data_IF_395051901947
#
_entry.id   IF_395051901947
#
_cell.length_a   1.000
_cell.length_b   1.000
_cell.length_c   1.000
_cell.angle_alpha   90.00
_cell.angle_beta   90.00
_cell.angle_gamma   90.00
#
_symmetry.space_group_name_H-M   'P 1'
#
loop_
_entity.id
_entity.type
_entity.pdbx_description
1 polymer ?
#
# COMPACT_ATOMS: atom_id res chain seq x y z
N UNK A 1 -8.12 -13.22 -7.03
CA UNK A 1 -8.39 -12.13 -7.40
C UNK A 1 -9.94 -11.08 -6.96
N UNK A 2 -9.89 -10.01 -6.34
CA UNK A 2 -10.82 -9.45 -5.03
C UNK A 2 -11.51 -8.74 -6.73
N UNK A 3 -12.77 -8.76 -6.08
CA UNK A 3 -13.81 -7.79 -7.37
C UNK A 3 -13.66 -7.22 -7.25
N UNK A 4 -12.84 -6.21 -7.58
CA UNK A 4 -13.24 -4.54 -7.28
C UNK A 4 -14.79 -3.57 -7.86
N UNK A 5 -15.55 -4.58 -8.76
CA UNK A 5 -16.66 -4.36 -8.83
C UNK A 5 -17.59 -3.93 -8.47
N UNK A 6 -17.01 -5.25 -7.68
CA UNK A 6 -18.45 -5.62 -6.85
C UNK A 6 -17.89 -5.11 -5.09
N UNK A 7 -16.85 -4.43 -5.02
CA UNK A 7 -16.66 -3.95 -4.16
C UNK A 7 -16.86 -2.44 -3.86
N UNK A 8 -16.96 -2.10 -5.27
CA UNK A 8 -17.64 -0.56 -5.25
C UNK A 8 -19.30 -0.95 -5.47
N UNK A 9 -19.81 -1.94 -5.94
CA UNK A 9 -21.10 -1.40 -6.09
C UNK A 9 -21.53 -1.42 -7.36
N UNK A 10 -20.85 -1.52 -8.35
CA UNK A 10 -21.25 -1.00 -9.90
C UNK A 10 -20.58 -2.31 -10.70
N UNK A 11 -21.20 -1.96 -12.18
CA UNK A 11 -21.30 -2.84 -13.14
C UNK A 11 -19.81 -2.86 -13.94
N UNK A 12 -19.60 -3.81 -14.74
CA UNK A 12 -18.16 -3.66 -15.44
C UNK A 12 -17.58 -3.29 -16.32
N UNK A 13 -19.04 -2.43 -16.99
CA UNK A 13 -19.33 -1.92 -18.10
C UNK A 13 -18.94 0.12 -17.47
N UNK A 14 -19.67 -0.14 -16.07
CA UNK A 14 -19.15 1.34 -15.17
C UNK A 14 -18.14 2.13 -16.30
N UNK A 15 -18.49 3.52 -16.16
CA UNK A 15 -17.20 4.27 -16.49
C UNK A 15 -16.57 4.98 -15.70
N UNK A 16 -15.36 5.12 -15.78
CA UNK A 16 -14.33 6.16 -14.91
C UNK A 16 -14.86 6.92 -13.96
N UNK A 17 -15.72 7.99 -14.83
CA UNK A 17 -16.63 8.76 -14.16
C UNK A 17 -17.63 8.51 -12.92
N UNK A 18 -18.42 7.28 -13.45
CA UNK A 18 -19.39 6.53 -13.22
C UNK A 18 -19.07 6.02 -11.32
N UNK A 19 -17.69 5.14 -11.59
CA UNK A 19 -16.48 4.57 -10.96
C UNK A 19 -15.93 6.01 -9.43
N UNK A 20 -16.13 6.89 -10.03
CA UNK A 20 -15.33 8.09 -9.02
C UNK A 20 -16.81 8.51 -8.55
N UNK A 21 -17.60 9.00 -9.23
CA UNK A 21 -18.52 9.31 -8.24
C UNK A 21 -19.20 8.15 -6.88
N UNK A 22 -19.29 6.84 -7.81
CA UNK A 22 -19.72 5.87 -6.43
C UNK A 22 -18.83 6.02 -5.66
N UNK A 23 -17.06 5.88 -5.94
CA UNK A 23 -16.03 6.41 -4.91
C UNK A 23 -16.21 6.84 -3.63
N UNK A 24 -16.69 8.01 -4.25
CA UNK A 24 -16.71 9.67 -3.38
C UNK A 24 -17.97 9.26 -2.06
N UNK A 25 -18.80 8.59 -2.40
CA UNK A 25 -19.64 8.03 -1.64
C UNK A 25 -19.37 7.46 -0.51
N UNK A 26 -19.06 6.37 -1.00
CA UNK A 26 -18.70 4.84 -0.14
C UNK A 26 -17.35 5.71 0.67
N UNK A 27 -16.52 6.59 0.04
CA UNK A 27 -15.46 7.08 1.25
C UNK A 27 -16.01 8.21 2.00
N UNK A 28 -16.56 8.84 1.83
CA UNK A 28 -17.78 9.81 2.63
C UNK A 28 -18.20 9.10 3.61
N UNK A 29 -19.09 7.95 3.40
CA UNK A 29 -20.25 7.09 4.27
C UNK A 29 -18.89 6.18 5.55
N UNK A 30 -17.96 5.88 4.67
CA UNK A 30 -16.97 5.53 5.63
C UNK A 30 -15.63 5.97 6.44
N UNK A 31 -15.67 6.78 6.19
CA UNK A 31 -14.51 8.25 6.76
C UNK A 31 -14.41 7.82 7.94
N UNK A 32 -12.88 8.04 8.14
CA UNK A 32 -12.62 7.15 9.55
C UNK A 32 -12.90 8.82 10.67
N UNK A 33 -12.85 9.87 9.98
CA UNK A 33 -13.30 11.22 10.81
C UNK A 33 -14.79 11.30 10.95
N UNK A 34 -15.97 10.28 10.53
CA UNK A 34 -17.39 10.27 10.42
C UNK A 34 -17.94 8.47 11.19
N UNK A 35 -16.94 8.19 11.62
CA UNK A 35 -16.43 6.66 12.36
C UNK A 35 -15.61 6.58 12.88
N UNK A 36 -14.95 7.52 14.42
CA UNK A 36 -13.90 7.12 14.98
C UNK A 36 -13.40 5.79 15.67
N UNK A 37 -12.66 4.62 15.61
CA UNK A 37 -12.77 3.62 16.20
C UNK A 37 -13.63 2.66 15.82
N UNK A 38 -14.60 2.74 14.72
CA UNK A 38 -15.00 1.65 13.96
C UNK A 38 -14.30 1.11 13.17
N UNK A 39 -13.63 0.19 13.58
CA UNK A 39 -12.92 -1.24 12.62
C UNK A 39 -13.45 -1.47 11.53
N UNK A 40 -14.89 -1.97 11.40
CA UNK A 40 -15.61 -2.31 10.32
C UNK A 40 -15.93 -1.03 9.03
N UNK A 41 -15.70 0.36 9.84
CA UNK A 41 -15.79 1.28 8.66
C UNK A 41 -14.46 1.41 7.52
N UNK A 42 -13.11 1.31 8.91
CA UNK A 42 -12.36 1.77 8.68
C UNK A 42 -11.38 0.77 7.60
N UNK A 43 -12.08 -1.03 7.54
CA UNK A 43 -11.60 -1.48 6.98
C UNK A 43 -12.14 -1.67 5.18
N UNK A 44 -13.86 -1.15 5.75
CA UNK A 44 -14.53 -0.50 4.19
C UNK A 44 -14.16 0.35 3.52
N UNK A 45 -13.89 1.31 4.24
CA UNK A 45 -12.79 2.78 3.46
C UNK A 45 -11.40 2.21 2.80
N UNK A 46 -11.01 0.88 3.50
CA UNK A 46 -9.51 1.00 2.49
C UNK A 46 -10.12 -0.11 1.57
N UNK A 47 -10.83 -1.08 1.95
CA UNK A 47 -11.32 -1.80 0.39
C UNK A 47 -11.65 -0.93 -0.57
N UNK A 48 -12.77 0.30 -0.41
CA UNK A 48 -13.06 1.06 -1.46
C UNK A 48 -12.11 1.94 -2.17
N UNK A 49 -11.35 2.53 -1.65
CA UNK A 49 -10.10 3.25 -1.36
C UNK A 49 -9.08 2.31 -2.59
N UNK A 50 -8.85 0.90 -2.37
CA UNK A 50 -8.14 0.17 -3.06
C UNK A 50 -8.78 -0.15 -4.44
N UNK A 51 -10.10 -0.64 -4.53
CA UNK A 51 -10.99 -0.76 -5.67
C UNK A 51 -11.06 0.44 -6.53
N UNK A 52 -10.99 1.64 -5.89
CA UNK A 52 -10.89 3.47 -6.72
C UNK A 52 -9.27 3.14 -7.18
N UNK A 53 -8.38 2.90 -6.69
CA UNK A 53 -7.15 3.28 -7.08
C UNK A 53 -6.78 2.42 -8.19
N UNK A 54 -7.63 1.23 -8.19
CA UNK A 54 -7.26 0.06 -9.72
C UNK A 54 -8.56 0.73 -10.55
N UNK A 55 -9.79 0.84 -10.49
CA UNK A 55 -10.56 1.34 -10.97
C UNK A 55 -10.93 2.76 -11.56
N UNK A 56 -10.29 3.43 -10.64
CA UNK A 56 -10.69 5.08 -11.04
C UNK A 56 -9.58 5.33 -12.26
N UNK A 57 -8.46 4.96 -12.80
CA UNK A 57 -7.74 5.41 -13.63
C UNK A 57 -8.10 4.23 -14.84
N UNK A 58 -8.24 4.82 -15.85
CA UNK A 58 -8.39 4.07 -17.64
C UNK A 58 -7.40 2.98 -17.71
N UNK A 59 -6.04 3.40 -17.14
CA UNK A 59 -5.10 2.50 -17.93
C UNK A 59 -5.18 1.30 -16.89
N UNK A 60 -5.34 1.38 -15.87
CA UNK A 60 -5.18 0.49 -14.66
C UNK A 60 -6.68 -0.31 -14.16
N UNK A 61 -7.62 0.19 -14.72
CA UNK A 61 -8.95 -0.69 -15.29
C UNK A 61 -8.72 -1.71 -16.31
N UNK A 62 -8.22 -1.32 -17.62
CA UNK A 62 -7.98 -2.10 -18.92
C UNK A 62 -6.81 -2.95 -17.98
N UNK A 63 -6.06 -2.85 -17.33
CA UNK A 63 -5.09 -3.93 -17.31
C UNK A 63 -5.75 -4.88 -15.58
N UNK A 64 -6.61 -3.77 -15.17
CA UNK A 64 -7.47 -5.13 -13.69
C UNK A 64 -8.02 -6.15 -14.88
N UNK A 65 -9.27 -5.29 -15.87
CA UNK A 65 -10.15 -6.78 -16.62
C UNK A 65 -9.48 -7.45 -17.65
N UNK A 66 -8.17 -7.08 -18.46
CA UNK A 66 -7.36 -7.75 -18.91
C UNK A 66 -6.76 -9.11 -18.07
N UNK A 67 -6.70 -8.90 -16.67
CA UNK A 67 -6.24 -9.72 -15.55
C UNK A 67 -7.21 -10.72 -15.16
N UNK A 68 -8.48 -10.21 -15.12
CA UNK A 68 -10.00 -10.76 -14.36
C UNK A 68 -10.65 -11.46 -15.32
N UNK A 69 -10.76 -11.10 -16.85
CA UNK A 69 -12.01 -11.33 -17.50
C UNK A 69 -10.80 -11.82 -19.07
N UNK A 70 -9.96 -11.65 -19.15
CA UNK A 70 -9.34 -12.67 -20.75
C UNK A 70 -9.70 -11.97 -21.70
N UNK A 71 -9.44 -10.99 -21.78
CA UNK A 71 -9.77 -10.32 -23.60
C UNK A 71 -8.91 -9.73 -23.61
N UNK A 72 -8.07 -10.49 -24.52
CA UNK A 72 -7.38 -10.65 -26.02
C UNK A 72 -5.83 -11.10 -25.84
N UNK A 73 -6.13 -12.21 -27.00
CA UNK A 73 -4.17 -12.58 -26.79
C UNK A 73 -3.87 -11.85 -27.94
N UNK A 74 -3.29 -10.59 -27.74
CA UNK A 74 -2.34 -9.93 -28.42
C UNK A 74 -1.15 -9.45 -27.77
N UNK A 75 -0.04 -10.35 -27.66
CA UNK A 75 1.24 -10.21 -27.69
C UNK A 75 1.65 -11.56 -27.37
N UNK A 76 1.88 -12.91 -28.42
CA UNK A 76 2.94 -14.24 -28.16
C UNK A 76 4.50 -13.73 -28.46
N UNK A 77 4.90 -12.90 -27.00
CA UNK A 77 6.02 -12.57 -26.88
C UNK A 77 6.16 -13.95 -26.11
N UNK A 78 6.88 -15.32 -26.37
CA UNK A 78 7.29 -15.92 -25.69
C UNK A 78 8.55 -16.21 -25.18
N UNK A 79 8.08 -15.15 -23.95
CA UNK A 79 9.16 -14.93 -23.11
C UNK A 79 10.49 -16.13 -23.11
N UNK A 80 11.60 -15.42 -23.22
CA UNK A 80 12.57 -16.76 -22.63
C UNK A 80 12.34 -17.22 -21.65
N UNK A 81 12.92 -18.09 -20.83
CA UNK A 81 12.66 -18.03 -19.66
C UNK A 81 13.89 -17.38 -19.21
N UNK A 82 13.60 -16.25 -18.25
CA UNK A 82 13.64 -15.26 -17.32
C UNK A 82 13.85 -15.54 -16.45
N UNK A 83 14.87 -16.34 -15.53
CA UNK A 83 14.68 -16.59 -13.91
C UNK A 83 13.73 -15.23 -13.47
N UNK A 84 12.37 -15.99 -13.51
CA UNK A 84 11.34 -14.91 -12.86
C UNK A 84 11.35 -14.35 -11.65
N UNK A 85 12.22 -15.60 -10.24
CA UNK A 85 12.44 -14.77 -9.16
C UNK A 85 13.08 -13.63 -9.27
N UNK A 86 14.25 -13.36 -9.98
CA UNK A 86 15.08 -12.06 -10.36
C UNK A 86 14.45 -11.13 -10.48
N UNK A 87 13.26 -10.94 -11.31
CA UNK A 87 12.22 -9.92 -11.64
C UNK A 87 11.20 -9.44 -10.54
N UNK A 88 11.08 -10.67 -9.71
CA UNK A 88 10.23 -10.69 -8.52
C UNK A 88 11.30 -9.87 -7.58
N UNK A 89 12.08 -10.24 -7.44
CA UNK A 89 13.01 -9.63 -5.97
C UNK A 89 13.34 -8.02 -6.45
N UNK A 90 13.96 -7.48 -7.79
CA UNK A 90 13.84 -6.84 -8.11
C UNK A 90 12.73 -5.61 -8.51
N UNK A 91 11.51 -6.12 -8.29
CA UNK A 91 10.00 -5.16 -8.34
C UNK A 91 10.08 -5.24 -6.82
N UNK A 92 10.37 -6.19 -6.34
CA UNK A 92 9.73 -6.05 -4.72
C UNK A 92 11.13 -5.10 -4.03
N UNK A 93 11.99 -4.85 -3.99
CA UNK A 93 12.96 -3.92 -3.93
C UNK A 93 12.67 -2.36 -4.12
N UNK A 94 12.33 -2.17 -5.35
CA UNK A 94 11.88 -1.18 -5.96
C UNK A 94 10.21 -0.88 -5.08
N UNK A 95 9.47 -1.62 -4.89
CA UNK A 95 8.06 -0.92 -4.46
C UNK A 95 8.84 -0.71 -2.61
N UNK A 96 9.58 -1.93 -1.72
CA UNK A 96 10.44 -1.32 -0.94
C UNK A 96 10.94 0.10 -0.94
N UNK A 97 11.76 0.34 -1.37
CA UNK A 97 12.25 1.90 -1.68
C UNK A 97 10.93 3.06 -2.40
N UNK A 98 10.39 2.84 -3.09
CA UNK A 98 9.15 3.45 -2.74
C UNK A 98 8.14 3.62 -2.02
N UNK A 99 8.14 2.58 -1.13
CA UNK A 99 7.73 2.89 0.41
C UNK A 99 8.31 3.84 1.42
N UNK A 100 9.28 3.06 1.11
CA UNK A 100 10.16 3.90 1.88
C UNK A 100 10.11 5.77 1.43
N UNK A 101 10.42 5.88 0.35
CA UNK A 101 10.15 7.34 -0.24
C UNK A 101 8.52 7.91 0.37
N UNK A 102 7.88 7.64 0.26
CA UNK A 102 6.53 7.70 0.18
C UNK A 102 6.30 8.09 1.83
N UNK A 103 6.84 7.82 2.90
CA UNK A 103 6.56 7.90 3.97
C UNK A 103 7.54 9.03 4.13
N UNK A 104 9.16 8.72 4.30
CA UNK A 104 9.80 9.64 4.22
C UNK A 104 9.21 11.06 4.00
N UNK A 105 8.65 11.45 2.43
CA UNK A 105 8.32 12.27 2.16
C UNK A 105 6.84 12.95 2.93
N UNK A 106 5.84 12.35 3.27
CA UNK A 106 5.14 12.45 4.38
C UNK A 106 5.23 12.74 5.44
N UNK A 107 6.07 12.52 6.30
CA UNK A 107 6.98 12.85 7.15
C UNK A 107 7.56 13.98 7.25
N UNK A 108 8.18 14.47 6.15
CA UNK A 108 9.00 16.21 6.43
C UNK A 108 8.37 16.93 5.69
N UNK A 109 7.02 16.82 5.16
CA UNK A 109 6.18 17.41 5.35
C UNK A 109 4.79 18.24 6.62
N UNK A 110 5.30 16.84 7.76
CA UNK A 110 4.74 17.02 9.02
C UNK A 110 5.63 16.71 10.34
N UNK A 111 6.83 17.85 9.94
CA UNK A 111 7.73 17.37 11.17
C UNK A 111 7.38 18.06 12.30
N UNK A 112 6.22 18.83 12.95
CA UNK A 112 5.66 18.77 13.62
C UNK A 112 5.26 17.75 14.41
N UNK A 113 4.54 17.17 13.99
CA UNK A 113 3.58 16.07 14.28
C UNK A 113 4.65 14.74 14.82
N UNK A 114 5.85 14.65 13.86
CA UNK A 114 6.88 13.58 14.31
C UNK A 114 7.35 14.21 16.04
N UNK A 115 7.85 15.30 15.99
CA UNK A 115 8.37 16.06 16.98
C UNK A 115 7.33 15.54 18.54
N UNK A 116 6.08 15.50 18.14
CA UNK A 116 5.05 15.34 19.08
C UNK A 116 5.23 13.66 19.15
N UNK A 117 5.12 13.17 18.45
CA UNK A 117 5.05 11.64 18.75
C UNK A 117 6.93 11.18 18.97
N UNK A 118 8.27 11.43 18.82
CA UNK A 118 9.28 11.77 19.64
C UNK A 118 9.60 11.52 20.98
N UNK A 119 8.19 12.89 21.08
CA UNK A 119 8.37 13.52 22.61
C UNK A 119 7.72 12.28 23.79
N UNK A 120 6.41 11.64 22.85
CA UNK A 120 5.80 10.40 23.85
C UNK A 120 6.57 9.30 23.71
N UNK A 121 7.50 8.98 22.71
CA UNK A 121 8.19 7.48 22.54
C UNK A 121 9.10 7.80 23.66
N UNK A 122 9.57 8.87 23.98
CA UNK A 122 11.04 9.38 25.02
C UNK A 122 10.69 9.51 26.30
N UNK A 123 9.19 9.44 26.76
CA UNK A 123 8.67 9.61 27.97
C UNK A 123 8.47 8.25 27.84
N UNK A 124 7.94 7.39 27.25
CA UNK A 124 7.82 5.64 27.12
C UNK A 124 8.88 5.02 27.54
N UNK A 125 9.78 5.15 26.80
CA UNK A 125 10.81 4.71 27.04
C UNK A 125 11.74 4.87 28.05
N UNK A 126 11.97 6.43 28.58
CA UNK A 126 12.59 6.73 29.46
C UNK A 126 11.45 6.11 31.25
N UNK A 127 10.67 6.17 30.73
CA UNK A 127 9.55 5.30 32.23
C UNK A 127 10.11 4.30 32.42
N UNK A 128 9.91 3.13 31.36
CA UNK A 128 10.02 1.61 31.06
C UNK A 128 11.62 1.39 31.50
N UNK A 129 12.76 1.85 30.80
CA UNK A 129 13.77 0.95 30.74
C UNK A 129 15.24 1.97 30.29
N UNK A 130 15.05 3.26 31.07
CA UNK A 130 16.18 4.28 31.60
C UNK A 130 16.50 4.78 29.62
N UNK A 131 17.10 5.59 29.68
CA UNK A 131 17.52 6.63 28.77
C UNK A 131 18.41 5.86 27.23
N UNK A 132 19.13 4.96 27.87
CA UNK A 132 20.09 3.85 26.90
C UNK A 132 19.52 2.79 26.32
N UNK A 133 18.13 2.40 26.39
CA UNK A 133 18.03 1.84 25.67
C UNK A 133 16.76 2.16 24.78
N UNK A 134 17.19 3.26 24.12
CA UNK A 134 16.43 3.44 22.68
C UNK A 134 16.57 2.36 22.01
N UNK A 135 16.18 1.07 21.61
CA UNK A 135 16.73 0.39 20.80
C UNK A 135 15.65 0.08 19.43
N UNK A 136 16.61 -0.08 18.40
CA UNK A 136 15.61 -0.52 16.81
C UNK A 136 14.45 -0.36 17.17
N UNK A 137 14.66 -1.80 17.46
CA UNK A 137 13.22 -2.85 18.05
C UNK A 137 11.76 -1.98 18.69
N UNK A 138 11.98 -0.93 19.43
CA UNK A 138 11.43 -0.58 20.38
C UNK A 138 10.85 0.80 19.22
N UNK A 139 11.66 1.35 18.58
CA UNK A 139 11.18 2.01 17.44
C UNK A 139 10.60 1.60 16.17
N UNK A 140 10.77 0.45 15.51
CA UNK A 140 9.61 -0.51 14.87
C UNK A 140 8.81 -1.21 15.24
N UNK A 141 8.67 -1.33 16.34
CA UNK A 141 7.38 -1.88 17.15
C UNK A 141 6.30 -1.14 17.24
N UNK A 142 6.80 0.62 17.61
CA UNK A 142 5.87 1.63 17.82
C UNK A 142 6.12 2.26 16.42
N UNK A 143 6.41 2.32 15.20
CA UNK A 143 6.69 2.57 13.90
C UNK A 143 5.27 2.00 13.40
N UNK A 144 4.80 0.64 13.67
CA UNK A 144 4.21 -0.30 13.10
C UNK A 144 2.87 0.54 13.58
N UNK A 145 2.94 0.29 14.78
CA UNK A 145 1.43 0.91 15.37
C UNK A 145 0.83 2.21 15.04
N UNK A 146 2.06 3.20 15.37
CA UNK A 146 1.67 4.36 14.74
C UNK A 146 1.46 4.64 13.39
N UNK A 147 2.01 3.85 12.51
CA UNK A 147 1.76 3.80 11.07
C UNK A 147 0.31 3.84 10.23
N UNK A 148 -0.59 3.01 10.78
CA UNK A 148 -1.73 2.91 10.84
C UNK A 148 -2.64 4.40 10.84
N UNK A 149 -2.20 5.50 11.76
CA UNK A 149 -2.42 6.58 12.17
C UNK A 149 -1.97 7.68 10.74
N UNK A 150 -0.68 7.48 9.95
CA UNK A 150 -0.63 8.03 8.87
C UNK A 150 -0.85 8.06 7.57
N UNK A 151 -1.65 6.56 7.25
CA UNK A 151 -1.85 6.04 5.71
C UNK A 151 -3.54 7.31 5.76
N UNK A 152 -3.00 8.19 4.77
CA UNK A 152 -4.14 8.61 3.78
C UNK A 152 -4.90 7.86 2.96
N UNK A 153 -5.47 8.11 2.44
CA UNK A 153 -6.39 7.83 1.07
C UNK A 153 -5.44 8.15 0.30
N UNK A 154 -5.07 8.99 -0.17
CA UNK A 154 -4.26 9.33 -1.57
C UNK A 154 -2.90 8.12 -1.40
N UNK A 155 -2.55 7.92 -0.17
CA UNK A 155 -1.42 7.02 -0.42
C UNK A 155 -2.46 5.84 -0.32
N UNK A 156 -3.22 5.15 0.09
CA UNK A 156 -4.08 3.73 -0.35
C UNK A 156 -3.55 3.56 -1.54
N UNK A 157 -4.92 4.35 -2.64
CA UNK A 157 -4.76 4.65 -3.86
C UNK A 157 -3.89 4.60 -4.44
N UNK A 158 -2.93 5.18 -4.88
CA UNK A 158 -1.72 5.75 -5.53
C UNK A 158 -0.84 3.56 -5.10
N UNK A 159 -0.60 3.28 -3.45
CA UNK A 159 -0.35 2.18 -3.54
C UNK A 159 -0.80 1.08 -4.34
N UNK A 160 -2.08 1.30 -4.42
CA UNK A 160 -3.00 0.14 -5.17
C UNK A 160 -3.33 0.05 -6.87
N UNK A 161 -2.43 1.35 -6.92
CA UNK A 161 -2.22 1.16 -8.72
C UNK A 161 -1.14 1.01 -8.88
N UNK A 162 -0.11 1.23 -7.93
CA UNK A 162 1.43 0.93 -8.01
C UNK A 162 1.98 -0.76 -8.22
N UNK A 163 1.10 -1.39 -7.58
CA UNK A 163 1.03 -2.58 -6.83
C UNK A 163 0.08 -3.48 -8.17
N UNK A 164 -1.13 -2.90 -8.61
CA UNK A 164 -1.41 -3.83 -9.74
C UNK A 164 -1.03 -3.62 -11.02
N UNK A 165 0.16 -2.88 -11.25
CA UNK A 165 0.98 -2.47 -12.32
C UNK A 165 2.42 -3.34 -12.12
N UNK A 166 2.31 -3.39 -11.34
CA UNK A 166 3.95 -4.28 -11.00
C UNK A 166 3.16 -5.44 -11.11
N UNK A 167 1.85 -5.76 -10.41
CA UNK A 167 1.51 -7.46 -10.66
C UNK A 167 1.29 -7.45 -11.48
N UNK A 168 0.46 -6.61 -12.52
CA UNK A 168 0.30 -7.37 -14.23
C UNK A 168 1.37 -7.55 -14.81
N UNK A 169 2.89 -6.55 -14.98
CA UNK A 169 4.11 -6.36 -15.83
C UNK A 169 4.34 -8.37 -15.27
N UNK A 170 4.46 -8.54 -13.48
CA UNK A 170 5.42 -9.44 -13.24
C UNK A 170 4.52 -10.81 -14.00
N UNK A 171 3.21 -10.68 -13.76
CA UNK A 171 2.20 -12.15 -14.54
C UNK A 171 2.49 -12.20 -16.08
N UNK A 172 2.34 -11.06 -16.75
CA UNK A 172 2.79 -10.82 -18.43
C UNK A 172 4.55 -11.78 -18.24
N UNK A 173 5.40 -11.75 -17.20
CA UNK A 173 6.77 -12.17 -17.46
C UNK A 173 6.68 -13.60 -17.02
N UNK A 174 5.37 -13.95 -16.36
CA UNK A 174 5.69 -15.58 -15.94
C UNK A 174 5.82 -15.85 -14.41
N UNK A 175 5.80 -14.65 -13.68
CA UNK A 175 5.92 -15.10 -12.49
C UNK A 175 5.04 -15.71 -11.62
N UNK A 176 3.66 -15.93 -11.89
CA UNK A 176 2.55 -16.80 -11.76
C UNK A 176 1.17 -16.83 -12.58
N UNK A 177 1.03 -18.54 -12.84
CA UNK A 177 -0.17 -18.70 -14.13
C UNK A 177 -1.61 -17.92 -13.41
N UNK A 178 -1.49 -16.84 -14.59
CA UNK A 178 -2.85 -15.74 -14.39
C UNK A 178 -4.34 -16.74 -14.28
N UNK A 179 -4.09 -18.11 -14.12
CA UNK A 179 -5.10 -19.04 -14.14
C UNK A 179 -5.80 -19.34 -13.03
N UNK A 180 -4.13 -19.03 -11.54
CA UNK A 180 -3.81 -20.11 -10.81
C UNK A 180 -4.10 -18.95 -10.07
N UNK A 181 -5.31 -18.53 -9.57
CA UNK A 181 -5.61 -17.51 -8.21
C UNK A 181 -4.98 -17.23 -7.42
N UNK A 182 -4.95 -19.00 -6.62
CA UNK A 182 -3.87 -18.74 -5.35
C UNK A 182 -2.52 -17.87 -5.64
N UNK A 183 -1.65 -18.54 -6.93
CA UNK A 183 -0.51 -18.05 -7.02
C UNK A 183 -0.35 -16.68 -7.34
N UNK A 184 -1.32 -15.75 -7.97
CA UNK A 184 -1.63 -14.81 -7.99
C UNK A 184 -2.23 -14.06 -6.78
N UNK A 185 -2.90 -14.60 -5.68
CA UNK A 185 -2.83 -13.63 -4.25
C UNK A 185 -1.77 -13.65 -3.63
N UNK A 186 -1.11 -14.95 -3.99
CA UNK A 186 0.12 -14.30 -2.76
C UNK A 186 1.28 -14.01 -3.43
N UNK A 187 1.58 -13.61 -4.94
CA UNK A 187 2.25 -12.81 -5.43
C UNK A 187 2.12 -11.02 -5.08
N UNK A 188 0.66 -10.93 -5.36
CA UNK A 188 0.01 -10.07 -4.79
C UNK A 188 0.22 -9.44 -3.36
N UNK A 189 0.22 -10.25 -2.23
CA UNK A 189 0.64 -10.27 -0.57
C UNK A 189 2.03 -10.09 -0.97
N UNK A 190 3.28 -10.80 -1.09
CA UNK A 190 4.38 -10.77 -1.42
C UNK A 190 5.01 -8.92 -1.97
N UNK A 191 4.36 -8.44 -2.84
CA UNK A 191 3.97 -7.06 -3.27
C UNK A 191 3.44 -6.07 -2.42
N UNK A 192 2.44 -6.62 -1.67
CA UNK A 192 2.54 -5.55 -0.68
C UNK A 192 3.16 -5.35 0.90
N UNK A 193 3.67 -6.10 0.90
CA UNK A 193 4.46 -6.38 2.26
C UNK A 193 5.72 -5.45 1.49
N UNK A 194 6.24 -5.64 0.73
CA UNK A 194 7.32 -5.31 0.52
C UNK A 194 7.06 -3.62 0.78
N UNK A 195 5.90 -3.44 -0.19
CA UNK A 195 5.90 -1.90 0.15
C UNK A 195 5.97 -1.40 1.26
N UNK A 196 4.78 -1.85 2.19
CA UNK A 196 4.51 -1.96 3.90
C UNK A 196 5.75 -2.04 4.56
N UNK A 197 6.73 -2.69 4.70
CA UNK A 197 8.46 -2.95 4.89
C UNK A 197 8.71 -1.57 4.56
N UNK A 198 8.84 -1.10 3.20
CA UNK A 198 9.64 -0.02 2.91
C UNK A 198 9.12 1.43 4.03
N UNK A 199 7.81 1.31 3.80
CA UNK A 199 7.25 2.44 4.58
C UNK A 199 7.48 2.29 5.71
N UNK A 200 7.63 1.05 6.72
CA UNK A 200 7.75 1.38 8.35
C UNK A 200 9.49 1.10 8.30
N UNK A 201 10.05 1.12 7.17
CA UNK A 201 11.88 1.70 7.38
C UNK A 201 11.53 2.70 7.28
N UNK A 202 11.39 4.04 6.46
CA UNK A 202 11.24 4.83 6.31
C UNK A 202 10.66 5.45 7.22
N UNK A 203 9.57 5.27 8.11
CA UNK A 203 9.39 6.06 8.84
C UNK A 203 10.30 5.79 10.20
N UNK A 204 10.49 4.41 10.29
CA UNK A 204 11.98 4.19 11.29
C UNK A 204 13.54 5.51 11.27
N UNK A 205 13.39 4.93 10.13
CA UNK A 205 15.00 6.38 9.53
C UNK A 205 14.49 7.77 10.06
N UNK A 206 13.58 8.12 9.62
CA UNK A 206 13.03 9.24 10.41
C UNK A 206 13.12 9.63 11.16
N UNK A 207 12.21 8.96 12.26
CA UNK A 207 12.03 8.77 13.66
C UNK A 207 14.19 8.95 14.46
N UNK A 208 14.62 7.55 13.55
CA UNK A 208 15.91 7.54 14.21
C UNK A 208 16.98 9.10 13.57
N UNK A 209 16.64 9.60 12.26
CA UNK A 209 17.19 11.05 12.35
C UNK A 209 16.76 12.41 13.34
N UNK A 210 15.71 11.93 13.38
CA UNK A 210 15.22 13.35 14.36
C UNK A 210 15.80 12.75 15.84
N UNK A 211 15.55 11.68 16.74
CA UNK A 211 16.00 11.16 17.43
C UNK A 211 17.87 11.69 17.91
N UNK A 212 18.06 11.30 16.89
CA UNK A 212 20.06 11.66 16.82
C UNK A 212 20.31 13.26 16.95
N UNK A 213 19.84 13.84 16.17
CA UNK A 213 19.92 15.60 16.27
C UNK A 213 19.15 16.44 17.48
N UNK A 214 18.81 15.34 18.31
CA UNK A 214 18.37 16.06 19.70
C UNK A 214 19.38 16.04 20.73
N UNK A 215 20.12 15.18 20.95
CA UNK A 215 21.15 14.56 21.72
C UNK A 215 21.95 15.75 22.04
#
# INVERSE_FOLDING_TARGET
MRDYYKVLGVEQDATVETIKRVYRKLAKEHHPDLHPGDKKAEARFKEVSEAYGVLGDQQAKEEYDRLRFGAHPTYGVKARPVNTEIFVSQTMEKLYEGGHEEIQGHLLRNIPKIREEIGVIRKVTKSKIGYDAFKPKIVEEHAREAFAGWIDEDMIVRRSKIIHVALFNLINQGAADRKREQEVDKLKRRLENAWEEGQVAGYRDALEMFYQRNK
#
